data_IF_551116484458
#
_entry.id   IF_551116484458
#
_cell.length_a   1.000
_cell.length_b   1.000
_cell.length_c   1.000
_cell.angle_alpha   90.00
_cell.angle_beta   90.00
_cell.angle_gamma   90.00
#
_symmetry.space_group_name_H-M   'P 1'
#
loop_
_entity.id
_entity.type
_entity.pdbx_description
1 polymer ?
#
# COMPACT_ATOMS: atom_id res chain seq x y z
N UNK A 1 30.16 -0.53 -6.77
CA UNK A 1 29.31 -1.29 -7.21
C UNK A 1 28.50 -1.10 -5.87
N UNK A 2 27.14 -1.14 -6.21
CA UNK A 2 25.88 -1.16 -5.43
C UNK A 2 25.51 -2.27 -5.38
N UNK A 3 25.81 -3.18 -3.79
CA UNK A 3 25.78 -4.48 -3.40
C UNK A 3 23.75 -4.72 -4.03
N UNK A 4 23.95 -5.49 -4.55
CA UNK A 4 22.24 -6.22 -5.10
C UNK A 4 22.02 -6.82 -3.67
N UNK A 5 21.13 -6.36 -2.58
CA UNK A 5 20.84 -6.84 -1.97
C UNK A 5 19.53 -7.66 -2.48
N UNK A 6 19.23 -8.89 -2.61
CA UNK A 6 18.00 -9.42 -2.68
C UNK A 6 16.75 -9.45 -2.26
N UNK A 7 15.81 -9.14 -2.66
CA UNK A 7 14.50 -8.28 -2.15
C UNK A 7 13.91 -9.60 -1.44
N UNK A 8 13.46 -9.51 -0.18
CA UNK A 8 12.89 -10.91 0.53
C UNK A 8 11.50 -10.28 0.78
N UNK A 9 10.81 -11.57 0.53
CA UNK A 9 9.45 -12.09 0.27
C UNK A 9 9.30 -12.68 1.62
N UNK A 10 7.93 -12.47 1.75
CA UNK A 10 7.30 -13.39 3.13
C UNK A 10 5.81 -13.67 2.45
N UNK A 11 5.65 -15.35 2.02
CA UNK A 11 4.18 -15.49 2.17
C UNK A 11 3.65 -15.94 3.57
N UNK A 12 2.32 -15.51 3.46
CA UNK A 12 1.57 -16.36 4.60
C UNK A 12 0.26 -16.83 4.37
N UNK A 13 -0.10 -18.07 3.81
CA UNK A 13 -0.65 -19.11 3.12
C UNK A 13 -1.07 -20.16 3.82
N UNK A 14 -1.66 -20.61 3.92
CA UNK A 14 -2.26 -22.43 4.01
C UNK A 14 -2.14 -23.66 3.35
N UNK A 15 -2.75 -23.09 1.94
CA UNK A 15 -2.36 -24.31 1.18
C UNK A 15 -0.66 -24.05 0.56
N UNK A 16 -0.24 -25.37 0.66
CA UNK A 16 0.87 -25.68 0.72
C UNK A 16 1.48 -25.51 -1.10
N UNK A 17 0.66 -26.11 -1.59
CA UNK A 17 0.84 -26.30 -3.33
C UNK A 17 0.83 -24.79 -3.86
N UNK A 18 0.24 -23.75 -3.28
CA UNK A 18 -0.09 -22.24 -3.81
C UNK A 18 1.25 -21.59 -3.26
N UNK A 19 1.93 -22.33 -2.16
CA UNK A 19 3.25 -21.40 -1.73
C UNK A 19 3.95 -22.02 -2.59
N UNK A 20 4.35 -23.46 -2.65
CA UNK A 20 5.41 -23.91 -3.27
C UNK A 20 5.41 -23.53 -5.20
N UNK A 21 4.21 -23.09 -5.52
CA UNK A 21 3.80 -22.84 -6.99
C UNK A 21 4.97 -20.87 -6.57
N UNK A 22 4.18 -20.39 -6.07
CA UNK A 22 4.55 -18.71 -6.05
C UNK A 22 6.12 -18.61 -5.55
N UNK A 23 6.72 -19.48 -4.62
CA UNK A 23 8.00 -19.87 -4.07
C UNK A 23 9.05 -19.91 -5.10
N UNK A 24 8.39 -21.08 -6.14
CA UNK A 24 9.49 -21.44 -7.61
C UNK A 24 9.63 -20.17 -8.34
N UNK A 25 8.33 -19.61 -8.71
CA UNK A 25 8.12 -18.66 -9.61
C UNK A 25 8.90 -16.82 -9.07
N UNK A 26 8.84 -16.86 -7.65
CA UNK A 26 10.01 -16.04 -7.52
C UNK A 26 11.11 -15.76 -7.16
N UNK A 27 11.43 -17.04 -6.83
CA UNK A 27 13.03 -17.42 -6.67
C UNK A 27 13.92 -17.46 -8.23
N UNK A 28 13.08 -18.00 -9.11
CA UNK A 28 13.50 -17.89 -10.38
C UNK A 28 13.73 -16.52 -10.95
N UNK A 29 12.99 -15.33 -10.07
CA UNK A 29 13.32 -13.91 -10.58
C UNK A 29 14.08 -13.30 -9.98
N UNK A 30 15.21 -14.34 -8.74
CA UNK A 30 16.03 -13.65 -7.97
C UNK A 30 15.53 -12.86 -6.61
N UNK A 31 14.42 -13.31 -6.20
CA UNK A 31 14.00 -12.93 -4.92
C UNK A 31 13.99 -13.59 -3.95
N UNK A 32 14.17 -13.94 -2.28
CA UNK A 32 14.64 -14.54 -1.52
C UNK A 32 13.30 -14.35 -0.56
N UNK A 33 12.60 -16.06 -0.25
CA UNK A 33 11.63 -16.26 -0.04
C UNK A 33 11.16 -16.95 0.95
N UNK A 34 10.65 -16.51 1.94
CA UNK A 34 10.36 -17.14 3.04
C UNK A 34 8.93 -17.41 3.00
N UNK A 35 8.31 -18.98 4.15
CA UNK A 35 6.46 -18.94 4.13
C UNK A 35 6.12 -19.15 5.68
N UNK A 36 5.24 -19.12 5.67
CA UNK A 36 4.75 -19.19 6.81
C UNK A 36 3.01 -19.98 6.48
N UNK A 37 2.57 -20.36 7.39
CA UNK A 37 1.17 -22.30 6.98
C UNK A 37 0.09 -21.89 8.21
N UNK A 38 0.38 -20.71 8.78
CA UNK A 38 -0.59 -19.65 9.73
C UNK A 38 -0.41 -18.65 9.72
N UNK A 39 -1.48 -18.10 10.41
CA UNK A 39 -1.51 -16.40 10.57
C UNK A 39 -0.44 -15.91 11.97
N UNK A 40 -0.68 -16.96 12.75
CA UNK A 40 0.05 -16.66 14.07
C UNK A 40 1.83 -16.58 13.44
N UNK A 41 2.06 -17.92 13.11
CA UNK A 41 3.31 -18.07 12.75
C UNK A 41 4.12 -17.09 12.06
N UNK A 42 3.40 -16.70 10.62
CA UNK A 42 3.82 -15.53 9.76
C UNK A 42 3.80 -14.35 10.72
N UNK A 43 2.68 -13.69 11.32
CA UNK A 43 2.67 -12.53 11.87
C UNK A 43 3.93 -12.08 12.97
N UNK A 44 4.69 -13.78 13.42
CA UNK A 44 5.44 -13.51 14.31
C UNK A 44 7.02 -13.73 13.56
N UNK A 45 6.92 -14.18 12.54
CA UNK A 45 8.30 -14.59 11.43
C UNK A 45 8.05 -13.19 10.59
N UNK A 46 6.99 -12.27 10.98
CA UNK A 46 7.45 -10.79 10.45
C UNK A 46 7.74 -9.97 11.12
N UNK A 47 7.49 -9.54 12.20
CA UNK A 47 7.90 -8.83 13.77
C UNK A 47 9.40 -9.11 13.28
N UNK A 48 9.82 -10.39 13.70
CA UNK A 48 11.41 -10.88 14.14
C UNK A 48 12.31 -10.53 12.39
N UNK A 49 11.64 -10.94 11.07
CA UNK A 49 12.64 -10.36 10.36
C UNK A 49 11.44 -9.82 8.93
N UNK A 50 11.11 -8.38 9.32
CA UNK A 50 10.67 -8.09 8.48
C UNK A 50 11.21 -7.61 6.88
N UNK A 51 10.04 -8.55 5.78
CA UNK A 51 10.81 -8.67 4.35
C UNK A 51 10.40 -7.21 3.57
N UNK A 52 10.86 -7.29 2.42
CA UNK A 52 10.58 -6.15 1.43
C UNK A 52 9.29 -6.10 0.93
N UNK A 53 7.98 -7.22 1.34
CA UNK A 53 7.12 -6.99 0.32
C UNK A 53 5.92 -8.60 1.33
N UNK A 54 5.07 -8.84 1.49
CA UNK A 54 4.10 -9.63 1.82
C UNK A 54 3.47 -9.85 1.26
N UNK A 55 3.45 -10.89 0.93
CA UNK A 55 2.05 -11.76 -0.11
C UNK A 55 1.10 -12.21 1.03
N UNK A 56 -0.22 -12.13 1.21
CA UNK A 56 -1.06 -12.72 2.41
C UNK A 56 -2.00 -12.80 1.92
N UNK A 57 -2.80 -14.82 2.09
CA UNK A 57 -4.18 -15.17 2.28
C UNK A 57 -4.54 -14.39 2.91
N UNK A 58 -6.08 -13.75 2.68
CA UNK A 58 -7.00 -13.77 3.69
C UNK A 58 -7.85 -14.72 4.61
N UNK A 59 -8.06 -15.68 4.07
CA UNK A 59 -8.79 -16.87 4.98
C UNK A 59 -7.33 -17.73 5.49
N UNK A 60 -6.69 -17.44 6.93
CA UNK A 60 -5.86 -17.93 7.03
C UNK A 60 -6.71 -18.73 8.38
N UNK A 61 -6.06 -19.63 9.08
CA UNK A 61 -6.07 -20.69 9.99
C UNK A 61 -5.59 -19.50 11.18
N UNK A 62 -6.41 -19.67 12.48
CA UNK A 62 -6.00 -19.44 13.72
C UNK A 62 -6.01 -17.55 13.52
N UNK A 63 -5.39 -17.25 12.70
CA UNK A 63 -5.07 -15.45 12.81
C UNK A 63 -5.44 -14.88 11.05
N UNK A 64 -6.59 -14.32 10.63
CA UNK A 64 -6.78 -14.19 9.78
C UNK A 64 -5.80 -12.79 8.80
N UNK A 65 -6.15 -12.97 7.30
CA UNK A 65 -4.88 -11.91 6.69
C UNK A 65 -5.50 -10.53 7.46
N UNK A 66 -6.47 -10.01 7.20
CA UNK A 66 -7.49 -8.89 7.84
C UNK A 66 -6.62 -8.25 8.59
N UNK A 67 -6.37 -9.39 9.65
CA UNK A 67 -6.20 -9.12 11.23
C UNK A 67 -4.83 -8.69 11.38
N UNK A 68 -3.75 -9.41 10.30
CA UNK A 68 -2.32 -9.26 10.46
C UNK A 68 -2.57 -8.34 9.16
N UNK A 69 -2.99 -7.59 8.47
CA UNK A 69 -3.08 -6.61 7.52
C UNK A 69 -3.07 -5.24 9.02
N UNK A 70 -4.19 -5.52 9.46
CA UNK A 70 -4.51 -4.35 10.51
C UNK A 70 -3.43 -4.04 11.75
N UNK A 71 -2.76 -5.41 12.23
CA UNK A 71 -1.32 -4.87 12.92
C UNK A 71 -0.15 -4.33 12.31
N UNK A 72 0.40 -4.94 10.94
CA UNK A 72 0.77 -4.36 10.34
C UNK A 72 0.51 -2.61 9.82
N UNK A 73 -0.42 -2.19 9.56
CA UNK A 73 -0.77 -0.81 9.38
C UNK A 73 -0.32 -0.22 10.80
N UNK A 74 -0.62 -0.94 11.65
CA UNK A 74 -0.90 0.08 13.39
C UNK A 74 0.75 0.01 13.96
N UNK A 75 1.79 -0.87 13.40
CA UNK A 75 3.20 -1.01 13.84
C UNK A 75 3.98 -0.12 13.05
N UNK A 76 4.61 0.63 13.73
CA UNK A 76 5.43 2.17 13.36
C UNK A 76 6.17 1.91 12.04
N UNK A 77 7.10 0.68 12.31
CA UNK A 77 8.05 -0.33 11.63
C UNK A 77 7.87 -0.86 9.96
N UNK A 78 6.51 -1.23 10.76
CA UNK A 78 5.96 -2.35 9.34
C UNK A 78 5.16 -1.56 8.82
N UNK A 79 4.69 -0.35 9.35
CA UNK A 79 3.34 0.25 8.52
C UNK A 79 3.73 0.84 6.89
N UNK A 80 4.64 0.51 6.30
CA UNK A 80 5.17 1.16 5.06
C UNK A 80 5.18 -0.04 4.19
N UNK A 81 5.11 -1.26 4.74
CA UNK A 81 5.53 -2.37 4.17
C UNK A 81 4.59 -3.24 2.94
N UNK A 82 4.78 -3.06 1.74
CA UNK A 82 4.00 -3.44 0.37
C UNK A 82 3.28 -4.67 0.85
N UNK A 83 1.87 -4.67 0.91
CA UNK A 83 1.04 -6.13 1.14
C UNK A 83 0.16 -6.07 0.01
N UNK A 84 0.72 -7.67 -0.72
CA UNK A 84 -0.04 -8.19 -1.90
C UNK A 84 -0.93 -8.89 -1.34
N UNK A 85 -2.78 -8.66 -1.20
CA UNK A 85 -3.34 -9.77 -0.63
C UNK A 85 -3.74 -10.76 -1.45
N UNK A 86 -3.66 -12.08 -1.43
CA UNK A 86 -4.42 -13.22 -2.04
C UNK A 86 -5.63 -13.66 -1.73
N UNK A 87 -6.64 -13.56 -2.79
CA UNK A 87 -8.41 -13.64 -1.72
C UNK A 87 -9.04 -14.97 -2.82
N UNK A 88 -9.57 -15.40 -2.39
CA UNK A 88 -10.79 -16.46 -3.42
C UNK A 88 -11.64 -15.58 -4.27
N UNK A 89 -11.71 -16.35 -5.24
CA UNK A 89 -13.09 -15.66 -6.45
C UNK A 89 -13.84 -15.42 -5.82
N UNK A 90 -14.47 -14.30 -5.10
CA UNK A 90 -15.67 -13.58 -4.52
C UNK A 90 -15.94 -12.22 -4.45
N UNK A 91 -17.22 -11.97 -4.23
CA UNK A 91 -17.39 -10.41 -4.41
C UNK A 91 -16.57 -9.45 -4.71
N UNK A 92 -16.88 -8.48 -5.56
CA UNK A 92 -16.45 -6.85 -5.50
C UNK A 92 -15.87 -6.27 -3.94
N UNK A 93 -17.20 -6.63 -3.04
CA UNK A 93 -16.34 -6.41 -1.74
C UNK A 93 -15.61 -7.00 -0.90
N UNK A 94 -15.01 -8.32 -0.93
CA UNK A 94 -13.90 -8.71 -0.41
C UNK A 94 -13.01 -7.65 -0.50
N UNK A 95 -12.53 -7.46 -2.24
CA UNK A 95 -11.51 -6.46 -2.68
C UNK A 95 -11.64 -4.72 -1.57
N UNK A 96 -12.78 -4.56 -2.17
CA UNK A 96 -12.87 -3.32 -1.53
C UNK A 96 -13.01 -3.21 0.39
N UNK A 97 -12.91 -4.34 1.00
CA UNK A 97 -12.36 -4.82 2.68
C UNK A 97 -11.18 -5.07 2.26
N UNK A 98 -10.66 -5.60 1.81
CA UNK A 98 -8.65 -6.02 1.34
C UNK A 98 -8.35 -4.19 1.40
N UNK A 99 -8.85 -3.51 0.32
CA UNK A 99 -8.04 -1.97 0.36
C UNK A 99 -8.27 -1.55 1.50
N UNK A 100 -9.58 -1.25 2.11
CA UNK A 100 -9.74 -0.61 2.95
C UNK A 100 -9.08 -1.31 4.39
N UNK A 101 -8.37 -2.46 4.40
CA UNK A 101 -8.09 -2.92 5.96
C UNK A 101 -6.58 -2.55 5.79
N UNK A 102 -6.04 -1.94 4.74
CA UNK A 102 -4.74 -1.68 4.57
C UNK A 102 -3.55 -2.09 3.07
N UNK A 103 -3.83 -3.11 2.64
CA UNK A 103 -3.68 -4.05 1.35
C UNK A 103 -2.81 -2.86 0.52
N UNK A 104 -1.67 -2.80 -0.26
CA UNK A 104 -1.86 -2.07 -0.93
C UNK A 104 -2.29 -2.66 -3.07
N UNK A 105 -1.94 -3.63 -2.98
CA UNK A 105 -3.12 -4.61 -4.01
C UNK A 105 -3.87 -6.09 -3.66
N UNK A 106 -4.51 -6.61 -4.68
CA UNK A 106 -5.00 -7.98 -3.95
C UNK A 106 -4.54 -8.95 -5.42
N UNK A 107 -4.62 -9.68 -5.43
CA UNK A 107 -4.83 -11.11 -6.48
C UNK A 107 -6.21 -12.04 -6.25
N UNK A 108 -6.60 -12.52 -7.44
CA UNK A 108 -7.26 -13.09 -6.90
C UNK A 108 -7.68 -14.73 -7.29
N UNK A 109 -7.43 -15.85 -6.62
CA UNK A 109 -7.12 -17.43 -6.58
C UNK A 109 -8.35 -17.90 -7.33
N UNK A 110 -8.25 -18.49 -8.67
CA UNK A 110 -7.04 -18.77 -9.24
C UNK A 110 -6.20 -18.02 -10.37
N UNK A 111 -5.00 -17.85 -9.60
CA UNK A 111 -4.26 -16.40 -10.35
C UNK A 111 -3.00 -17.48 -11.31
N UNK A 112 -2.75 -16.40 -12.30
CA UNK A 112 -1.61 -16.68 -13.10
C UNK A 112 -0.25 -16.36 -12.35
N UNK A 113 1.17 -17.11 -12.36
CA UNK A 113 2.07 -16.66 -12.10
C UNK A 113 2.87 -15.41 -12.83
N UNK A 114 2.70 -15.54 -13.65
CA UNK A 114 2.82 -14.01 -14.25
C UNK A 114 2.64 -12.98 -13.87
N UNK A 115 1.37 -12.84 -13.51
CA UNK A 115 0.35 -11.92 -13.16
C UNK A 115 0.58 -11.53 -12.04
N UNK A 116 1.02 -12.95 -11.03
CA UNK A 116 1.19 -12.26 -9.45
C UNK A 116 2.81 -11.73 -9.31
N UNK A 117 3.66 -12.24 -10.04
CA UNK A 117 5.02 -11.72 -10.73
C UNK A 117 4.83 -10.14 -10.94
N UNK A 118 4.14 -9.82 -11.82
CA UNK A 118 4.10 -8.50 -12.28
C UNK A 118 3.60 -7.30 -11.12
N UNK A 119 2.83 -8.14 -10.52
CA UNK A 119 2.32 -7.26 -9.37
C UNK A 119 3.05 -6.70 -7.99
N UNK A 120 4.25 -8.18 -7.40
CA UNK A 120 5.16 -8.10 -6.71
C UNK A 120 6.29 -7.15 -7.60
N UNK A 121 6.42 -7.23 -8.60
CA UNK A 121 7.81 -5.98 -9.11
C UNK A 121 7.03 -4.43 -9.10
N UNK A 122 5.46 -4.46 -9.50
CA UNK A 122 4.96 -3.06 -9.23
C UNK A 122 5.09 -2.88 -7.99
N UNK A 123 4.56 -3.35 -7.03
CA UNK A 123 4.73 -3.21 -5.43
C UNK A 123 6.19 -2.92 -4.90
N UNK A 124 7.08 -3.24 -5.17
CA UNK A 124 8.71 -3.00 -4.62
C UNK A 124 9.10 -2.13 -5.38
N UNK A 125 8.43 -1.93 -7.08
CA UNK A 125 9.04 -0.32 -7.57
C UNK A 125 8.61 0.84 -6.63
N UNK A 126 7.24 0.99 -6.33
CA UNK A 126 6.31 1.71 -5.43
C UNK A 126 6.88 1.89 -3.96
N UNK A 127 7.29 0.76 -3.65
CA UNK A 127 8.15 1.06 -2.24
C UNK A 127 9.45 1.75 -2.56
N UNK A 128 9.86 2.00 -3.74
CA UNK A 128 11.72 2.63 -3.46
C UNK A 128 11.05 4.02 -3.67
N UNK A 129 12.14 5.14 -3.00
CA UNK A 129 11.80 6.62 -2.94
C UNK A 129 11.55 7.50 -4.57
N UNK A 130 11.22 8.21 -4.91
CA UNK A 130 11.03 8.82 -6.11
C UNK A 130 12.80 9.24 -6.04
N UNK A 131 13.30 9.36 -7.55
CA UNK A 131 14.71 9.27 -7.95
C UNK A 131 14.90 11.03 -7.80
N UNK A 132 14.25 11.55 -7.71
CA UNK A 132 14.13 13.73 -7.71
C UNK A 132 13.80 13.45 -6.75
N UNK A 133 14.45 13.86 -5.50
CA UNK A 133 13.62 14.00 -3.89
C UNK A 133 13.64 15.30 -4.08
N UNK A 134 12.51 15.67 -3.96
CA UNK A 134 11.80 17.61 -3.97
C UNK A 134 11.72 17.52 -2.61
N UNK A 135 11.73 18.80 -2.17
CA UNK A 135 11.68 19.72 -1.06
C UNK A 135 10.57 19.20 -0.16
N UNK A 136 10.96 19.17 1.53
CA UNK A 136 9.48 18.91 2.54
C UNK A 136 8.95 19.94 2.00
N UNK A 137 7.42 19.21 2.22
CA UNK A 137 5.94 20.12 1.50
C UNK A 137 5.86 20.82 3.18
N UNK A 138 5.54 21.75 3.13
CA UNK A 138 4.72 22.19 4.55
C UNK A 138 3.63 23.28 4.11
N UNK A 139 2.32 22.78 4.82
CA UNK A 139 1.51 23.41 4.27
C UNK A 139 0.58 23.42 6.02
N UNK A 140 0.62 24.69 6.05
CA UNK A 140 0.12 24.90 8.09
C UNK A 140 0.18 24.30 8.85
N UNK A 141 -0.21 22.91 9.75
CA UNK A 141 0.33 22.28 10.51
C UNK A 141 1.03 20.65 9.69
N UNK A 142 0.64 20.45 8.46
CA UNK A 142 1.15 19.36 8.01
C UNK A 142 2.51 19.43 7.20
N UNK A 143 3.59 18.46 7.92
CA UNK A 143 4.83 18.63 7.36
C UNK A 143 4.87 17.14 6.13
N UNK A 144 5.17 17.08 4.95
CA UNK A 144 5.20 15.86 4.09
C UNK A 144 7.07 15.70 3.53
N UNK A 145 7.53 14.91 3.88
CA UNK A 145 9.26 14.44 3.49
C UNK A 145 8.83 13.35 3.25
N UNK A 146 9.41 13.77 1.27
CA UNK A 146 9.78 12.70 0.41
C UNK A 146 10.57 12.08 0.94
N UNK A 147 11.63 12.80 1.45
CA UNK A 147 13.40 12.10 1.24
C UNK A 147 12.94 10.46 2.44
N UNK A 148 12.45 10.88 3.40
CA UNK A 148 12.21 10.07 4.78
C UNK A 148 10.67 9.16 4.74
N UNK A 149 9.66 9.56 3.41
CA UNK A 149 8.41 8.61 3.42
C UNK A 149 7.39 9.33 4.76
N UNK A 150 8.29 10.61 5.98
CA UNK A 150 7.18 10.61 6.65
C UNK A 150 6.47 12.35 6.56
N UNK A 151 5.20 11.61 7.18
CA UNK A 151 4.40 12.70 7.24
C UNK A 151 4.16 13.13 9.02
N UNK A 152 4.16 14.26 9.44
CA UNK A 152 3.86 14.75 10.51
C UNK A 152 2.28 15.95 10.16
N UNK A 153 2.08 15.94 11.73
CA UNK A 153 0.44 17.22 11.71
C UNK A 153 0.66 17.53 12.61
N UNK A 154 0.72 19.19 13.17
CA UNK A 154 1.54 19.47 14.19
C UNK A 154 2.21 18.68 14.84
N UNK A 155 3.45 18.75 14.20
CA UNK A 155 4.62 17.74 14.59
C UNK A 155 4.78 16.31 15.47
N UNK A 156 3.40 16.08 15.37
CA UNK A 156 3.34 14.85 15.52
C UNK A 156 3.87 13.66 14.44
N UNK A 157 3.53 12.58 14.60
CA UNK A 157 3.84 11.40 13.38
C UNK A 157 2.81 10.93 13.04
N UNK A 158 2.55 10.98 11.39
CA UNK A 158 0.87 10.15 10.35
C UNK A 158 1.47 9.04 10.42
N UNK A 159 1.22 7.66 10.91
CA UNK A 159 1.85 6.58 9.89
C UNK A 159 0.65 6.66 8.64
N UNK A 160 1.53 6.87 7.69
CA UNK A 160 1.12 6.10 5.90
C UNK A 160 1.78 5.44 5.74
N UNK A 161 0.80 3.82 4.64
CA UNK A 161 1.40 3.50 4.11
C UNK A 161 2.11 4.03 2.92
N UNK A 162 3.10 3.23 1.80
CA UNK A 162 3.72 3.64 1.33
C UNK A 162 2.74 4.38 -0.22
N UNK A 163 1.71 3.59 -0.53
CA UNK A 163 0.68 4.29 -1.10
C UNK A 163 0.03 5.56 -0.97
N UNK A 164 -0.51 5.53 0.67
CA UNK A 164 -1.19 6.89 1.19
C UNK A 164 -0.19 7.59 0.98
N UNK A 165 0.61 7.40 1.01
CA UNK A 165 2.14 8.52 1.47
C UNK A 165 2.24 9.46 -0.03
N UNK A 166 2.14 8.25 -1.50
CA UNK A 166 2.35 8.91 -2.35
C UNK A 166 1.31 9.25 -3.39
N UNK A 167 0.35 8.59 -2.89
CA UNK A 167 -0.98 10.10 -3.36
C UNK A 167 -1.48 11.18 -2.72
N UNK A 168 -0.87 10.95 -1.41
CA UNK A 168 -0.96 12.48 -0.39
C UNK A 168 0.27 13.38 -1.02
N UNK A 169 1.50 13.10 -1.29
CA UNK A 169 2.52 13.71 -1.77
C UNK A 169 2.25 14.04 -3.37
N UNK A 170 2.14 13.14 -4.14
CA UNK A 170 1.14 13.82 -5.63
C UNK A 170 0.78 15.20 -5.58
N UNK A 171 -0.59 14.96 -4.84
CA UNK A 171 -1.73 16.02 -4.72
C UNK A 171 -0.80 17.13 -3.85
N UNK A 172 -0.27 16.98 -2.73
CA UNK A 172 0.09 18.45 -2.00
C UNK A 172 1.38 19.40 -2.86
N UNK A 173 1.97 18.17 -3.82
CA UNK A 173 3.04 18.67 -4.37
C UNK A 173 2.54 19.77 -5.60
N UNK A 174 1.18 19.43 -6.00
CA UNK A 174 0.41 19.97 -7.34
C UNK A 174 -0.90 21.04 -6.52
N UNK A 175 -0.97 21.86 -5.46
CA UNK A 175 -1.98 22.07 -4.87
C UNK A 175 -2.58 22.90 -5.63
N UNK A 176 -4.01 22.75 -5.66
CA UNK A 176 -5.67 23.51 -6.03
C UNK A 176 -5.97 22.79 -7.35
N UNK A 177 -5.20 21.42 -7.64
CA UNK A 177 -5.28 21.45 -9.11
C UNK A 177 -6.22 20.57 -8.57
N UNK A 178 -7.18 20.06 -9.84
CA UNK A 178 -8.15 19.19 -9.68
C UNK A 178 -7.42 17.69 -10.64
N UNK A 179 -7.50 16.49 -10.54
CA UNK A 179 -7.02 15.45 -10.81
C UNK A 179 -8.22 14.25 -10.55
N UNK A 180 -8.58 13.75 -11.94
CA UNK A 180 -9.55 12.66 -11.91
C UNK A 180 -8.61 11.08 -11.64
N UNK A 181 -10.09 10.40 -11.01
CA UNK A 181 -9.47 8.99 -10.60
C UNK A 181 -8.39 8.37 -11.49
N UNK A 182 -8.32 8.49 -12.90
CA UNK A 182 -7.74 7.63 -13.70
C UNK A 182 -6.41 8.63 -14.15
N UNK A 183 -5.93 9.81 -13.86
CA UNK A 183 -4.91 10.47 -13.20
C UNK A 183 -4.53 9.96 -12.48
N UNK A 184 -4.64 10.09 -10.91
CA UNK A 184 -4.49 9.61 -9.65
C UNK A 184 -3.63 8.07 -9.60
N UNK A 185 -4.70 7.42 -10.19
CA UNK A 185 -4.61 5.90 -10.76
C UNK A 185 -3.04 5.50 -11.09
N UNK A 186 -2.98 6.29 -12.56
CA UNK A 186 -1.63 6.48 -13.57
C UNK A 186 -0.37 7.24 -12.48
N UNK A 187 -0.41 8.02 -12.02
CA UNK A 187 0.63 8.68 -11.31
C UNK A 187 0.81 8.19 -9.93
N UNK A 188 0.55 7.42 -9.42
CA UNK A 188 0.72 6.65 -8.27
C UNK A 188 0.91 4.91 -7.97
N UNK A 189 -0.36 4.69 -9.25
CA UNK A 189 0.11 2.86 -9.22
C UNK A 189 0.75 2.58 -10.89
N UNK A 190 1.06 3.63 -11.32
CA UNK A 190 1.38 3.61 -12.44
C UNK A 190 0.65 2.72 -13.62
N UNK A 191 1.19 2.41 -14.97
CA UNK A 191 0.20 1.84 -15.99
C UNK A 191 0.09 0.88 -16.00
N UNK A 192 0.90 -0.22 -15.42
CA UNK A 192 0.75 -1.50 -14.75
C UNK A 192 -0.30 -1.97 -13.76
N UNK A 193 -0.99 -1.26 -13.67
CA UNK A 193 -2.28 -1.08 -12.25
C UNK A 193 -3.75 -2.37 -12.60
N UNK A 194 -3.37 -2.93 -11.66
CA UNK A 194 -4.71 -3.91 -11.68
C UNK A 194 -5.64 -3.70 -10.82
N UNK A 195 -5.53 -2.37 -10.06
CA UNK A 195 -6.81 -1.61 -9.49
C UNK A 195 -7.16 -0.75 -10.39
N UNK A 196 -8.92 -0.31 -9.63
CA UNK A 196 -9.91 0.27 -10.00
C UNK A 196 -9.56 1.56 -9.81
N UNK A 197 -10.54 2.88 -10.83
CA UNK A 197 -10.54 3.97 -10.40
C UNK A 197 -11.06 3.98 -8.61
N UNK A 198 -11.65 3.26 -8.28
CA UNK A 198 -12.33 3.40 -6.52
C UNK A 198 -11.61 3.06 -5.84
N UNK A 199 -10.54 2.24 -6.24
CA UNK A 199 -9.29 2.24 -5.30
C UNK A 199 -8.71 3.66 -5.10
N UNK A 200 -8.63 4.79 -5.77
CA UNK A 200 -8.81 6.06 -4.96
C UNK A 200 -9.32 6.85 -3.96
N UNK A 201 -10.40 6.23 -4.20
CA UNK A 201 -11.58 6.59 -3.28
C UNK A 201 -11.30 5.86 -1.92
N UNK A 202 -11.24 4.88 -1.64
CA UNK A 202 -10.25 4.22 -0.52
C UNK A 202 -9.51 4.85 0.13
N UNK A 203 -8.40 5.10 -0.73
CA UNK A 203 -7.02 5.94 -0.15
C UNK A 203 -7.45 7.41 0.49
N UNK A 204 -8.21 8.10 -0.25
CA UNK A 204 -8.58 9.53 -0.44
C UNK A 204 -9.14 9.26 1.31
N UNK A 205 -10.42 8.21 1.14
CA UNK A 205 -10.83 8.17 2.80
C UNK A 205 -9.74 7.92 3.59
N UNK A 206 -8.84 6.95 3.11
CA UNK A 206 -8.19 6.80 4.63
C UNK A 206 -6.90 7.70 5.08
N UNK A 207 -6.79 8.47 4.01
CA UNK A 207 -5.93 9.41 3.99
C UNK A 207 -6.82 11.09 5.11
N UNK A 208 -7.75 11.17 4.82
CA UNK A 208 -9.16 12.26 5.58
C UNK A 208 -8.39 11.20 7.04
N UNK A 209 -8.83 10.31 7.22
CA UNK A 209 -9.66 10.10 8.76
C UNK A 209 -7.87 10.42 9.55
N UNK A 210 -6.54 10.51 8.67
CA UNK A 210 -5.31 10.48 9.35
C UNK A 210 -4.83 11.63 9.11
N UNK A 211 -5.37 12.47 8.06
CA UNK A 211 -4.97 14.18 8.24
C UNK A 211 -5.77 15.31 8.17
N UNK A 212 -6.74 14.94 8.07
CA UNK A 212 -7.90 15.96 8.86
C UNK A 212 -8.51 15.90 10.04
N UNK A 213 -9.28 17.02 10.18
CA UNK A 213 -9.69 17.56 11.69
C UNK A 213 -11.48 16.55 11.61
N UNK A 214 -11.47 16.96 10.37
CA UNK A 214 -12.98 16.15 10.03
C UNK A 214 -12.86 15.64 8.66
N UNK A 215 -12.99 14.46 8.74
CA UNK A 215 -13.20 13.30 7.47
C UNK A 215 -14.03 13.73 6.58
N UNK A 216 -15.06 13.94 6.88
CA UNK A 216 -16.27 14.50 6.57
C UNK A 216 -16.24 15.65 5.69
N UNK A 217 -15.66 16.88 6.36
CA UNK A 217 -15.74 17.81 6.16
C UNK A 217 -14.10 18.57 6.10
N UNK A 218 -13.33 17.92 5.02
CA UNK A 218 -11.82 17.81 5.02
C UNK A 218 -11.28 19.13 4.43
N UNK A 219 -10.29 19.95 5.20
CA UNK A 219 -9.75 20.77 5.29
C UNK A 219 -8.82 21.54 3.97
N UNK A 220 -8.59 20.40 3.41
CA UNK A 220 -7.21 20.14 2.81
C UNK A 220 -7.27 19.24 1.34
N UNK A 221 -8.47 17.89 1.41
CA UNK A 221 -8.16 16.96 0.47
C UNK A 221 -9.85 16.84 0.12
N UNK A 222 -9.84 17.60 -1.03
CA UNK A 222 -11.03 17.65 -1.49
C UNK A 222 -11.52 17.28 -2.22
N UNK A 223 -12.92 16.84 -2.61
CA UNK A 223 -13.83 16.29 -3.71
C UNK A 223 -14.47 17.09 -4.64
N UNK A 224 -13.90 17.16 -5.77
CA UNK A 224 -14.73 17.93 -6.67
C UNK A 224 -15.72 16.88 -7.23
N UNK A 225 -17.08 17.04 -7.13
CA UNK A 225 -18.14 16.22 -7.82
C UNK A 225 -17.80 16.18 -9.04
N UNK A 226 -18.05 14.68 -9.79
CA UNK A 226 -17.37 14.27 -11.04
C UNK A 226 -16.59 14.87 -11.43
N UNK A 227 -15.50 15.74 -11.25
CA UNK A 227 -14.06 15.57 -11.94
C UNK A 227 -13.53 14.64 -10.87
N UNK A 228 -13.08 14.73 -9.50
CA UNK A 228 -12.02 13.91 -9.11
C UNK A 228 -11.46 14.55 -7.60
N UNK A 229 -10.06 14.72 -7.16
CA UNK A 229 -10.12 15.07 -6.37
C UNK A 229 -8.91 16.40 -6.41
N UNK A 230 -8.27 17.29 -4.89
CA UNK A 230 -8.04 18.25 -4.78
C UNK A 230 -6.67 18.59 -3.85
N UNK A 231 -5.75 18.93 -3.65
CA UNK A 231 -5.25 19.68 -2.43
C UNK A 231 -5.51 20.81 -2.36
N UNK A 232 -6.19 21.49 -1.29
CA UNK A 232 -5.90 23.06 -1.15
C UNK A 232 -5.01 22.83 -0.34
N UNK A 233 -4.02 24.14 -0.38
CA UNK A 233 -3.23 24.94 0.45
C UNK A 233 -3.94 25.75 1.64
N UNK A 234 -4.75 26.32 1.49
CA UNK A 234 -5.55 27.15 2.34
C UNK A 234 -7.17 26.32 3.09
N UNK A 235 -6.75 26.02 4.41
CA UNK A 235 -7.51 25.97 5.20
C UNK A 235 -9.07 26.84 5.16
N UNK A 236 -10.08 26.67 4.54
CA UNK A 236 -10.97 28.20 4.82
C UNK A 236 -11.55 28.47 6.31
#
# INVERSE_FOLDING_TARGET
>A
MRSITMKRILIIEDDRDIVELVRYNLANEGFQVSAAHDGSTGLSTLKKTPPDLLLLDLMLPKLSGLEICREVRRDDSLNRLPILMLTARGEEADRVVGLEMGADDYVTKPFSPRELLARVKALLRRAEPPSDAPRVIEIGKLAIDPASYRVSHSGKPVPLSTLEFRLLYYLASRPNRVFTRDQLLDAVWGTDRFVTPRSVDVYVRRLREKIESDPENPAHLKTVRGAGYLFETRAA
#
